data_IF_185861796313
#
_entry.id   IF_185861796313
#
_cell.length_a   1.000
_cell.length_b   1.000
_cell.length_c   1.000
_cell.angle_alpha   90.00
_cell.angle_beta   90.00
_cell.angle_gamma   90.00
#
_symmetry.space_group_name_H-M   'P 1'
#
loop_
_entity.id
_entity.type
_entity.pdbx_description
1 polymer ?
#
# COMPACT_ATOMS: atom_id res chain seq x y z
N UNK A 1 19.41 -10.11 -4.27
CA UNK A 1 21.02 -9.86 -4.12
C UNK A 1 21.24 -8.53 -4.37
N UNK A 2 21.62 -7.66 -5.72
CA UNK A 2 21.83 -6.52 -5.67
C UNK A 2 20.76 -5.32 -5.19
N UNK A 3 19.32 -6.20 -5.71
CA UNK A 3 18.14 -4.65 -5.48
C UNK A 3 18.01 -4.40 -4.02
N UNK A 4 18.23 -5.68 -3.15
CA UNK A 4 18.18 -5.73 -1.75
C UNK A 4 19.04 -4.74 -1.20
N UNK A 5 20.24 -4.79 -1.84
CA UNK A 5 21.11 -4.17 -1.23
C UNK A 5 21.62 -2.52 -1.48
N UNK A 6 20.63 -2.41 -2.99
CA UNK A 6 20.18 -0.77 -3.14
C UNK A 6 19.40 -0.21 -2.41
N UNK A 7 18.83 -1.16 -2.11
CA UNK A 7 17.14 -0.93 -1.00
C UNK A 7 17.88 -0.47 0.47
N UNK A 8 18.86 -1.25 0.70
CA UNK A 8 19.17 -1.07 1.90
C UNK A 8 20.14 0.36 2.44
N UNK A 9 21.04 0.54 1.18
CA UNK A 9 21.73 1.46 1.09
C UNK A 9 21.18 2.80 1.26
N UNK A 10 19.47 2.90 0.37
CA UNK A 10 19.63 3.96 0.46
C UNK A 10 18.22 4.69 1.76
N UNK A 11 17.50 3.36 2.44
CA UNK A 11 17.22 3.12 3.97
C UNK A 11 18.25 3.26 4.77
N UNK A 12 19.87 3.56 4.68
CA UNK A 12 20.90 3.83 5.62
C UNK A 12 21.01 5.36 4.95
N UNK A 13 20.72 5.45 3.57
CA UNK A 13 21.18 7.12 3.45
C UNK A 13 20.03 8.20 4.18
N UNK A 14 18.90 8.07 3.70
CA UNK A 14 17.71 8.63 4.43
C UNK A 14 17.74 8.59 5.98
N UNK A 15 17.68 7.77 6.47
CA UNK A 15 18.18 8.20 8.07
C UNK A 15 19.25 8.78 8.69
N UNK A 16 20.59 8.33 8.08
CA UNK A 16 21.83 9.65 8.19
C UNK A 16 21.43 10.75 7.66
N UNK A 17 20.52 10.93 6.55
CA UNK A 17 20.56 12.34 6.08
C UNK A 17 19.11 13.18 6.87
N UNK A 18 18.20 12.17 7.76
CA UNK A 18 17.57 13.22 8.52
C UNK A 18 18.06 13.34 9.82
N UNK A 19 19.29 12.57 10.18
CA UNK A 19 20.33 12.73 11.38
C UNK A 19 21.08 14.57 11.50
N UNK A 20 22.02 13.89 9.96
CA UNK A 20 22.67 15.06 9.85
C UNK A 20 22.24 16.79 9.59
N UNK A 21 21.00 16.73 9.40
CA UNK A 21 20.40 17.86 8.94
C UNK A 21 18.89 18.17 9.99
N UNK A 22 19.13 17.21 10.54
CA UNK A 22 17.60 17.31 11.59
C UNK A 22 16.38 17.67 11.35
N UNK A 23 16.60 16.61 10.28
CA UNK A 23 15.02 17.12 9.25
C UNK A 23 14.50 15.74 8.94
N UNK A 24 12.87 15.89 8.49
CA UNK A 24 12.36 14.47 8.44
C UNK A 24 12.57 14.17 6.82
N UNK A 25 12.82 12.74 6.75
CA UNK A 25 13.34 12.52 5.30
C UNK A 25 11.87 11.13 5.13
N UNK A 26 11.63 10.90 3.75
CA UNK A 26 10.68 9.56 3.62
C UNK A 26 10.92 8.68 2.66
N UNK A 27 11.19 7.68 2.87
CA UNK A 27 10.60 6.53 1.89
C UNK A 27 10.07 6.66 0.77
N UNK A 28 10.25 5.71 -0.29
CA UNK A 28 9.01 5.40 -1.25
C UNK A 28 7.82 4.81 -0.45
N UNK A 29 6.46 4.35 -0.96
CA UNK A 29 5.79 3.07 -0.60
C UNK A 29 6.56 1.85 -1.00
N UNK A 30 6.78 1.39 0.43
CA UNK A 30 6.96 -0.03 0.73
C UNK A 30 6.35 -1.18 0.64
N UNK A 31 6.26 -2.44 0.06
CA UNK A 31 5.85 -3.47 0.91
C UNK A 31 5.93 -4.01 1.81
N UNK A 32 5.24 -5.15 2.44
CA UNK A 32 5.49 -5.78 3.98
C UNK A 32 6.70 -6.38 3.70
N UNK A 33 7.41 -6.84 2.93
CA UNK A 33 8.76 -7.48 3.21
C UNK A 33 9.99 -6.16 3.33
N UNK A 34 9.64 -4.93 2.28
CA UNK A 34 10.18 -4.36 2.41
C UNK A 34 10.37 -3.12 3.89
N UNK A 35 9.11 -3.34 4.61
CA UNK A 35 8.58 -2.73 5.86
C UNK A 35 9.36 -3.91 6.76
N UNK A 36 8.93 -4.85 6.86
CA UNK A 36 9.75 -5.81 7.84
C UNK A 36 11.91 -5.78 7.82
N UNK A 37 12.14 -5.71 6.56
CA UNK A 37 13.72 -5.15 6.34
C UNK A 37 13.67 -3.63 7.06
N UNK A 38 13.13 -2.74 6.74
CA UNK A 38 13.08 -1.69 7.40
C UNK A 38 13.15 -1.49 9.24
N UNK A 39 12.11 -2.56 9.49
CA UNK A 39 11.73 -2.61 10.91
C UNK A 39 13.04 -3.45 11.79
N UNK A 40 13.89 -4.57 10.98
CA UNK A 40 14.79 -4.77 10.94
C UNK A 40 16.02 -3.74 11.23
N UNK A 41 16.13 -3.31 11.03
CA UNK A 41 17.63 -1.89 10.85
C UNK A 41 16.92 -0.77 12.10
N UNK A 42 16.00 -0.60 12.89
CA UNK A 42 16.21 0.21 13.77
C UNK A 42 17.18 0.46 14.88
N UNK A 43 17.14 -0.71 15.04
CA UNK A 43 18.27 -0.67 16.13
C UNK A 43 19.65 -0.04 15.84
N UNK A 44 20.14 -0.39 14.08
CA UNK A 44 21.18 0.51 13.73
C UNK A 44 21.10 2.34 13.79
N UNK A 45 20.05 2.68 14.59
CA UNK A 45 19.95 4.29 13.91
C UNK A 45 19.06 4.47 15.93
N UNK A 46 19.47 4.25 16.90
CA UNK A 46 18.90 4.76 17.53
C UNK A 46 18.22 5.88 17.61
N UNK A 47 19.16 6.73 17.53
CA UNK A 47 18.55 8.27 17.53
C UNK A 47 17.65 8.46 16.26
N UNK A 48 17.12 7.78 16.00
CA UNK A 48 16.63 8.01 14.81
C UNK A 48 14.82 7.47 15.10
N UNK A 49 13.74 8.27 15.12
CA UNK A 49 12.34 7.57 15.23
C UNK A 49 12.27 6.87 14.01
N UNK A 50 11.53 5.87 13.60
CA UNK A 50 10.76 5.37 12.35
C UNK A 50 9.28 5.09 12.36
N UNK A 51 8.62 6.42 11.54
CA UNK A 51 7.26 5.60 11.92
C UNK A 51 6.72 5.17 10.39
N UNK A 52 5.59 4.86 10.31
CA UNK A 52 4.91 4.15 9.28
C UNK A 52 3.46 4.96 9.28
N UNK A 53 3.34 5.17 7.62
CA UNK A 53 2.09 5.34 7.01
C UNK A 53 1.91 5.48 5.71
N UNK A 54 0.87 5.16 5.51
CA UNK A 54 0.15 4.98 3.62
C UNK A 54 -1.05 5.73 3.74
N UNK A 55 -1.06 6.62 4.26
CA UNK A 55 -2.32 7.43 4.68
C UNK A 55 -3.45 7.29 5.01
N UNK A 56 -4.02 5.97 5.03
CA UNK A 56 -5.05 5.18 6.08
C UNK A 56 -5.17 4.70 7.08
N UNK A 57 -6.37 4.34 7.70
CA UNK A 57 -5.62 3.12 8.81
C UNK A 57 -5.56 1.78 8.06
N UNK A 58 -4.62 0.94 8.85
CA UNK A 58 -4.18 -0.47 8.25
C UNK A 58 -3.98 -0.46 6.56
N UNK A 59 -3.45 0.71 6.18
CA UNK A 59 -2.82 0.63 5.07
C UNK A 59 -1.83 -0.47 4.88
N UNK A 60 -1.52 -1.01 3.53
CA UNK A 60 -0.77 -2.12 3.40
C UNK A 60 0.77 -1.81 2.52
N UNK A 61 0.60 -1.00 1.77
CA UNK A 61 1.75 -0.36 1.79
C UNK A 61 1.79 1.17 2.25
N UNK A 62 3.44 1.87 3.04
CA UNK A 62 3.40 2.62 3.50
C UNK A 62 4.61 2.97 3.00
N UNK A 63 4.81 4.49 3.31
CA UNK A 63 6.07 5.06 3.91
C UNK A 63 6.83 5.27 4.89
N UNK A 64 7.56 5.22 5.06
CA UNK A 64 8.01 5.43 6.57
C UNK A 64 9.23 6.74 6.63
N UNK A 65 9.11 7.33 7.85
CA UNK A 65 9.48 8.49 7.69
C UNK A 65 10.38 8.66 8.95
N UNK A 66 11.38 9.22 8.24
CA UNK A 66 12.59 8.68 9.32
C UNK A 66 12.81 10.55 9.97
N UNK A 67 12.65 10.53 11.33
CA UNK A 67 13.20 11.97 12.17
C UNK A 67 13.95 11.48 13.45
N UNK A 68 14.68 12.49 13.91
CA UNK A 68 15.58 12.86 15.27
C UNK A 68 14.79 12.70 16.15
N UNK A 69 14.45 11.93 17.19
CA UNK A 69 13.64 11.92 18.25
C UNK A 69 13.44 13.13 19.38
N UNK A 70 14.22 14.22 18.64
CA UNK A 70 13.88 15.75 20.03
C UNK A 70 13.35 16.62 18.48
N UNK A 71 12.66 15.64 17.38
CA UNK A 71 12.44 16.94 16.69
C UNK A 71 11.07 17.59 17.39
N UNK A 72 11.45 19.16 17.09
CA UNK A 72 10.46 20.17 17.64
C UNK A 72 9.44 20.65 16.79
N UNK A 73 8.97 20.21 15.35
CA UNK A 73 8.22 20.64 14.87
C UNK A 73 7.16 19.65 14.06
N UNK A 74 5.87 20.14 14.09
CA UNK A 74 4.84 19.22 12.87
C UNK A 74 5.52 18.92 11.51
N UNK A 75 5.20 17.85 11.44
CA UNK A 75 5.40 17.23 10.04
C UNK A 75 3.81 16.35 9.44
N UNK A 76 3.88 16.16 8.04
CA UNK A 76 3.35 15.35 7.65
C UNK A 76 3.43 14.70 6.20
N UNK A 77 3.26 13.28 5.73
CA UNK A 77 3.76 12.77 5.37
C UNK A 77 3.18 13.45 3.56
N UNK A 78 4.41 13.20 2.82
CA UNK A 78 3.81 13.88 1.18
C UNK A 78 3.36 12.51 0.80
N UNK A 79 1.41 12.24 1.23
CA UNK A 79 1.04 11.62 0.83
C UNK A 79 -0.76 11.73 0.07
N UNK A 80 -0.90 12.30 -0.70
CA UNK A 80 -2.43 12.43 -1.56
C UNK A 80 -3.23 11.05 -1.65
N UNK A 81 -4.56 11.11 -1.80
CA UNK A 81 -5.40 10.34 -2.13
C UNK A 81 -6.27 10.94 -2.97
N UNK A 82 -6.04 9.76 -4.17
CA UNK A 82 -7.14 10.69 -5.32
C UNK A 82 -8.36 9.18 -5.72
N UNK A 83 -8.89 9.78 -6.08
CA UNK A 83 -10.54 9.02 -6.02
C UNK A 83 -10.74 9.10 -7.72
N UNK A 84 -11.14 7.97 -8.05
CA UNK A 84 -11.74 7.42 -9.59
C UNK A 84 -12.93 7.13 -10.03
N UNK A 85 -13.66 7.86 -10.49
CA UNK A 85 -15.11 7.58 -10.96
C UNK A 85 -14.88 7.50 -12.36
N UNK A 86 -16.04 6.46 -13.15
CA UNK A 86 -16.47 6.49 -14.52
C UNK A 86 -17.08 7.51 -14.78
N UNK A 87 -16.83 8.39 -15.62
CA UNK A 87 -17.38 9.51 -16.47
C UNK A 87 -18.78 9.30 -16.86
N UNK A 88 -19.48 8.11 -17.03
CA UNK A 88 -21.01 7.33 -17.00
C UNK A 88 -21.00 6.11 -16.30
N UNK A 89 -21.70 6.60 -15.61
CA UNK A 89 -22.10 5.17 -14.88
C UNK A 89 -22.46 4.07 -15.60
N UNK A 90 -23.54 4.45 -16.78
CA UNK A 90 -24.24 3.22 -17.24
C UNK A 90 -23.59 2.55 -18.71
N UNK A 91 -22.19 3.08 -18.57
CA UNK A 91 -21.63 2.40 -19.74
C UNK A 91 -20.41 1.95 -19.01
N UNK A 92 -19.89 2.07 -17.72
CA UNK A 92 -18.85 1.48 -17.22
C UNK A 92 -19.27 0.25 -17.24
N UNK A 93 -17.67 -0.44 -17.44
CA UNK A 93 -17.40 -2.01 -17.16
C UNK A 93 -17.21 -2.13 -15.30
N UNK A 94 -17.28 -3.11 -15.19
CA UNK A 94 -16.75 -3.58 -13.42
C UNK A 94 -15.47 -3.90 -14.06
N UNK A 95 -15.13 -3.17 -12.67
CA UNK A 95 -13.20 -2.40 -12.56
C UNK A 95 -12.85 -3.53 -11.51
N UNK A 96 -11.61 -4.45 -11.66
CA UNK A 96 -10.86 -4.47 -10.84
C UNK A 96 -9.61 -4.11 -10.03
N UNK A 97 -9.39 -4.04 -9.15
CA UNK A 97 -7.97 -3.99 -8.65
C UNK A 97 -6.61 -3.35 -9.67
N UNK A 98 -6.77 -4.68 -10.47
CA UNK A 98 -5.48 -4.99 -11.40
C UNK A 98 -5.72 -4.50 -12.48
N UNK A 99 -7.02 -3.47 -13.10
CA UNK A 99 -7.30 -3.13 -14.46
C UNK A 99 -6.87 -1.33 -13.69
N UNK A 100 -6.91 -1.19 -12.45
CA UNK A 100 -6.83 0.65 -12.16
C UNK A 100 -5.52 -0.09 -11.86
N UNK A 101 -4.10 -1.00 -11.33
CA UNK A 101 -2.76 -0.93 -10.88
C UNK A 101 -2.56 -0.56 -12.45
N UNK A 102 -2.79 -1.61 -13.52
CA UNK A 102 -2.35 -1.58 -14.99
C UNK A 102 -2.74 -0.49 -15.53
N UNK A 103 -3.71 0.75 -15.30
CA UNK A 103 -3.81 1.75 -15.65
C UNK A 103 -2.86 2.66 -15.28
N UNK A 104 -2.17 2.80 -14.42
CA UNK A 104 -1.76 3.78 -13.22
C UNK A 104 0.25 3.22 -14.02
N UNK A 105 0.42 1.98 -13.54
CA UNK A 105 1.58 1.43 -14.17
C UNK A 105 1.54 1.96 -15.91
N UNK A 106 0.81 1.52 -16.74
CA UNK A 106 0.73 1.99 -18.25
C UNK A 106 1.33 3.46 -18.25
N UNK A 107 1.05 4.41 -17.45
CA UNK A 107 1.60 6.00 -17.59
C UNK A 107 3.06 5.65 -17.61
N UNK A 108 3.91 4.44 -17.22
CA UNK A 108 5.08 4.41 -16.99
C UNK A 108 6.24 5.42 -15.52
N UNK A 109 4.99 5.19 -14.81
CA UNK A 109 5.45 5.17 -13.15
C UNK A 109 5.69 4.07 -12.47
N UNK A 110 7.00 4.11 -11.53
CA UNK A 110 7.41 3.04 -10.66
C UNK A 110 6.41 2.58 -9.57
N UNK A 111 6.28 1.28 -9.19
CA UNK A 111 5.27 1.10 -8.27
C UNK A 111 5.35 1.65 -6.71
N UNK A 112 6.83 1.96 -6.79
CA UNK A 112 6.89 2.73 -5.23
C UNK A 112 6.44 4.00 -5.30
N UNK A 113 5.56 4.56 -6.33
CA UNK A 113 5.57 5.88 -5.81
C UNK A 113 3.88 6.16 -5.68
N UNK A 114 3.31 4.60 -5.99
CA UNK A 114 1.79 4.51 -5.62
C UNK A 114 1.68 3.57 -4.32
N UNK A 115 0.89 3.94 -4.00
CA UNK A 115 0.47 3.31 -2.71
C UNK A 115 -0.72 2.10 -2.83
N UNK A 116 -2.04 2.06 -1.79
CA UNK A 116 -2.12 0.93 -1.92
C UNK A 116 -3.90 1.71 -2.98
N UNK A 117 -4.46 0.69 -3.75
CA UNK A 117 -5.76 1.23 -4.16
C UNK A 117 -6.61 0.74 -3.76
N UNK A 118 -7.76 1.29 -3.41
CA UNK A 118 -9.21 0.64 -2.95
C UNK A 118 -10.15 0.77 -3.71
N UNK A 119 -10.58 -0.63 -3.95
CA UNK A 119 -11.69 -0.55 -5.06
C UNK A 119 -12.92 -0.34 -3.88
N UNK A 120 -13.81 0.19 -4.24
CA UNK A 120 -15.98 -0.22 -3.93
C UNK A 120 -16.45 0.39 -4.76
N UNK A 121 -17.50 -0.66 -5.25
CA UNK A 121 -18.85 -0.41 -6.09
C UNK A 121 -17.89 -0.11 -7.37
N UNK A 122 -18.08 1.40 -8.26
CA UNK A 122 -17.84 1.49 -9.32
C UNK A 122 -16.63 2.48 -9.08
N UNK A 123 -16.25 3.08 -8.14
CA UNK A 123 -15.27 3.97 -7.62
C UNK A 123 -13.60 2.89 -6.98
N UNK A 124 -12.90 3.84 -7.22
CA UNK A 124 -11.16 3.59 -6.83
C UNK A 124 -10.94 4.42 -5.62
N UNK A 125 -10.00 4.09 -4.98
CA UNK A 125 -9.49 5.70 -4.44
C UNK A 125 -7.79 4.61 -4.39
N UNK A 126 -6.80 5.61 -4.78
CA UNK A 126 -5.50 5.10 -4.52
C UNK A 126 -4.68 6.42 -3.84
N UNK A 127 -3.93 6.14 -3.27
CA UNK A 127 -2.68 6.86 -2.62
C UNK A 127 -1.54 6.98 -3.17
N UNK A 128 -0.94 7.87 -3.14
CA UNK A 128 0.50 8.30 -4.04
C UNK A 128 0.98 9.56 -3.21
N UNK A 129 2.87 9.48 -4.05
CA UNK A 129 3.46 10.80 -3.20
C UNK A 129 2.44 11.52 -4.18
N UNK A 130 2.42 12.69 -3.24
CA UNK A 130 1.88 14.26 -3.55
C UNK A 130 2.76 14.65 -4.75
N UNK A 131 3.88 14.87 -4.49
CA UNK A 131 4.67 15.29 -6.38
C UNK A 131 4.10 14.55 -7.48
N UNK A 132 3.78 13.48 -7.24
CA UNK A 132 2.87 12.86 -8.51
C UNK A 132 1.70 12.97 -8.56
N UNK A 133 1.17 13.86 -8.13
CA UNK A 133 -0.62 14.34 -7.65
C UNK A 133 -0.89 14.66 -9.07
N UNK A 134 -0.33 15.49 -9.29
CA UNK A 134 -0.88 16.60 -10.88
C UNK A 134 -0.69 15.41 -12.28
N UNK A 135 0.06 15.16 -11.89
CA UNK A 135 0.79 13.97 -13.01
C UNK A 135 -0.56 12.80 -13.21
N UNK A 136 -1.00 12.47 -12.24
CA UNK A 136 -1.72 11.51 -12.16
C UNK A 136 -3.50 11.95 -12.72
N UNK A 137 -3.77 13.36 -12.57
CA UNK A 137 -4.63 13.97 -12.87
C UNK A 137 -4.81 14.45 -13.83
N UNK A 138 -3.99 15.00 -14.48
CA UNK A 138 -3.34 15.31 -15.78
C UNK A 138 -3.23 13.82 -17.26
N UNK A 139 -3.29 12.94 -16.49
CA UNK A 139 -2.87 11.85 -17.57
C UNK A 139 -3.66 10.38 -17.53
N UNK A 140 -4.00 10.24 -16.26
CA UNK A 140 -4.97 8.85 -15.77
C UNK A 140 -6.44 9.40 -16.69
N UNK A 141 -6.49 9.22 -17.90
CA UNK A 141 -7.99 9.50 -18.07
C UNK A 141 -8.80 8.13 -18.59
N UNK A 142 -8.37 7.07 -19.09
CA UNK A 142 -8.94 5.87 -18.99
C UNK A 142 -8.48 4.96 -18.33
N UNK A 143 -9.19 3.71 -17.66
CA UNK A 143 -9.29 2.45 -17.01
C UNK A 143 -9.76 1.58 -17.95
N UNK A 144 -8.90 0.35 -18.19
CA UNK A 144 -9.98 -0.35 -19.88
C UNK A 144 -10.13 0.42 -20.88
N UNK A 145 -11.85 0.12 -20.83
CA UNK A 145 -12.60 0.91 -21.84
C UNK A 145 -13.58 1.97 -21.08
N UNK A 146 -13.36 1.73 -19.99
CA UNK A 146 -13.89 3.24 -18.98
C UNK A 146 -13.18 4.87 -19.02
N UNK A 147 -13.80 5.29 -19.80
CA UNK A 147 -13.17 6.97 -19.49
C UNK A 147 -13.92 7.50 -18.06
N UNK A 148 -12.82 7.70 -17.02
CA UNK A 148 -12.80 8.01 -15.87
C UNK A 148 -12.82 9.57 -15.28
N UNK A 149 -13.46 10.07 -14.48
CA UNK A 149 -13.15 11.25 -14.03
C UNK A 149 -11.76 10.92 -12.65
N UNK A 150 -11.16 12.00 -12.32
CA UNK A 150 -9.86 11.86 -11.21
C UNK A 150 -10.22 13.07 -10.26
N UNK A 151 -9.94 12.87 -8.96
CA UNK A 151 -10.15 14.16 -8.42
C UNK A 151 -9.54 13.73 -7.11
N UNK A 152 -8.68 14.65 -6.28
CA UNK A 152 -7.82 15.08 -5.39
C UNK A 152 -9.04 15.05 -4.29
N UNK A 153 -8.88 13.54 -3.23
CA UNK A 153 -9.71 14.32 -1.78
C UNK A 153 -9.09 14.81 -1.02
N UNK A 154 -9.94 15.82 -0.49
CA UNK A 154 -8.84 16.43 0.82
C UNK A 154 -9.24 16.48 2.16
N UNK A 155 -10.77 15.70 2.02
CA UNK A 155 -10.94 15.25 3.39
C UNK A 155 -11.32 14.25 3.89
N UNK A 156 -10.03 12.81 5.19
CA UNK A 156 -9.94 12.44 5.42
C UNK A 156 -10.92 11.32 5.66
N UNK A 157 -12.58 11.70 5.65
CA UNK A 157 -13.63 11.52 6.59
C UNK A 157 -14.37 10.47 4.84
N UNK A 158 -13.66 10.99 3.47
CA UNK A 158 -14.10 10.43 2.52
C UNK A 158 -13.29 9.29 2.06
N UNK A 159 -11.98 9.12 2.97
CA UNK A 159 -10.96 8.10 2.78
C UNK A 159 -11.81 6.58 2.74
N UNK A 160 -11.43 5.94 1.93
CA UNK A 160 -12.11 4.62 1.68
C UNK A 160 -11.89 3.57 3.60
N UNK A 161 -12.73 3.16 4.00
CA UNK A 161 -12.43 2.71 5.17
C UNK A 161 -12.55 0.93 5.13
N UNK A 162 -11.69 0.13 5.49
CA UNK A 162 -11.28 -1.09 5.44
C UNK A 162 -12.88 -1.89 5.60
N UNK A 163 -13.33 -2.86 4.95
CA UNK A 163 -14.75 -3.23 5.33
C UNK A 163 -14.10 -4.72 5.98
N UNK A 164 -13.89 -4.89 7.41
CA UNK A 164 -13.32 -5.72 8.09
C UNK A 164 -14.50 -6.61 8.46
N UNK A 165 -14.16 -8.14 7.85
CA UNK A 165 -14.94 -9.21 8.65
C UNK A 165 -14.25 -9.97 9.61
N UNK A 166 -15.55 -9.96 10.94
CA UNK A 166 -14.90 -10.87 12.23
C UNK A 166 -15.22 -12.62 11.86
N UNK A 167 -13.69 -13.39 11.45
CA UNK A 167 -14.26 -14.81 11.20
C UNK A 167 -13.95 -15.33 12.82
N UNK A 168 -14.37 -16.36 13.32
CA UNK A 168 -14.47 -17.04 14.35
C UNK A 168 -14.78 -18.31 13.85
N UNK A 169 -13.80 -19.08 14.61
CA UNK A 169 -13.99 -20.40 14.92
C UNK A 169 -12.65 -21.88 15.48
N UNK A 170 -12.95 -22.77 15.83
CA UNK A 170 -11.89 -23.18 16.91
C UNK A 170 -10.79 -24.06 16.03
N UNK A 171 -9.75 -23.78 16.18
CA UNK A 171 -8.52 -24.80 15.48
C UNK A 171 -7.84 -25.54 16.74
N UNK A 172 -7.22 -26.98 16.70
CA UNK A 172 -6.31 -27.62 16.90
C UNK A 172 -5.43 -27.03 17.80
N UNK A 173 -4.79 -26.14 16.77
CA UNK A 173 -3.63 -25.18 17.25
C UNK A 173 -3.20 -24.62 16.78
N UNK A 174 -2.71 -23.22 17.33
CA UNK A 174 -2.30 -21.90 16.77
C UNK A 174 -1.29 -21.83 15.45
N UNK A 175 -1.31 -22.30 14.45
CA UNK A 175 -0.32 -22.83 13.04
C UNK A 175 -0.97 -21.87 12.15
N UNK A 176 -0.08 -21.63 11.53
CA UNK A 176 0.07 -20.52 10.27
C UNK A 176 -1.34 -21.05 9.40
N UNK A 177 -1.02 -22.43 8.74
CA UNK A 177 -1.96 -23.14 7.98
C UNK A 177 -3.74 -22.97 8.51
N UNK A 178 -3.51 -23.43 10.05
CA UNK A 178 -4.46 -23.81 10.58
C UNK A 178 -5.28 -21.97 10.64
N UNK A 179 -5.03 -21.43 10.77
CA UNK A 179 -5.56 -19.83 11.39
C UNK A 179 -6.16 -19.12 9.79
N UNK A 180 -4.98 -19.42 8.80
CA UNK A 180 -5.16 -18.85 7.39
C UNK A 180 -6.59 -19.90 7.01
N UNK A 181 -6.51 -21.31 6.88
CA UNK A 181 -7.49 -22.06 6.45
C UNK A 181 -8.64 -21.56 6.92
N UNK A 182 -8.91 -21.65 8.34
CA UNK A 182 -10.04 -20.50 9.02
C UNK A 182 -10.66 -19.56 8.36
N UNK A 183 -9.57 -18.64 8.25
CA UNK A 183 -10.01 -17.37 7.52
C UNK A 183 -10.51 -17.45 6.16
N UNK A 184 -9.86 -18.11 5.41
CA UNK A 184 -10.36 -18.23 3.90
C UNK A 184 -11.17 -19.55 3.47
N UNK A 185 -11.77 -20.25 4.52
CA UNK A 185 -12.97 -21.00 4.85
C UNK A 185 -12.41 -22.19 3.57
N UNK A 186 -10.94 -22.61 3.86
CA UNK A 186 -10.37 -23.18 2.55
C UNK A 186 -9.77 -24.74 3.64
N UNK A 187 -9.09 -25.45 2.62
CA UNK A 187 -8.34 -27.03 3.48
C UNK A 187 -6.81 -26.52 3.83
N UNK A 188 -7.01 -26.98 4.84
CA UNK A 188 -5.30 -26.95 5.14
C UNK A 188 -4.30 -27.17 4.45
N UNK A 189 -4.69 -27.99 3.83
CA UNK A 189 -3.82 -28.68 2.55
C UNK A 189 -3.74 -27.70 1.19
N UNK A 190 -4.40 -27.16 1.03
CA UNK A 190 -4.36 -26.07 0.06
C UNK A 190 -3.80 -24.74 0.57
N UNK A 191 -3.88 -24.65 1.58
CA UNK A 191 -2.79 -23.25 2.14
C UNK A 191 -1.27 -23.52 2.47
N UNK A 192 -0.84 -24.79 3.00
CA UNK A 192 0.54 -25.27 3.19
C UNK A 192 1.19 -24.99 1.62
N UNK A 193 0.37 -25.48 0.10
CA UNK A 193 0.41 -25.44 -0.79
C UNK A 193 1.06 -23.67 -1.32
N UNK A 194 0.58 -22.79 -0.68
CA UNK A 194 0.52 -21.88 -0.87
C UNK A 194 1.59 -20.76 -0.17
N UNK A 195 1.57 -21.41 1.33
CA UNK A 195 2.76 -20.71 1.67
C UNK A 195 4.21 -21.56 1.64
N UNK A 196 4.12 -22.39 0.98
CA UNK A 196 5.41 -23.41 1.00
C UNK A 196 5.62 -22.94 -0.99
N UNK A 197 5.03 -22.30 -1.50
CA UNK A 197 5.13 -21.93 -2.71
C UNK A 197 5.91 -20.45 -2.93
N UNK A 198 5.87 -20.13 -1.82
CA UNK A 198 6.64 -18.35 -1.67
C UNK A 198 5.57 -17.42 -2.41
N UNK A 199 4.15 -17.92 -2.65
CA UNK A 199 3.23 -17.10 -3.50
C UNK A 199 3.28 -15.78 -2.84
N UNK A 200 4.12 -14.79 -3.19
CA UNK A 200 4.51 -13.49 -2.20
C UNK A 200 3.84 -12.61 -3.78
N UNK A 201 3.37 -13.27 -4.87
CA UNK A 201 2.86 -12.57 -5.67
C UNK A 201 1.83 -12.20 -6.00
N UNK A 202 0.72 -13.40 -5.13
CA UNK A 202 -0.33 -13.43 -4.65
C UNK A 202 -1.18 -12.78 -3.49
N UNK A 203 -0.72 -11.82 -3.63
CA UNK A 203 -1.23 -10.88 -2.69
C UNK A 203 -2.54 -10.30 -3.13
N UNK A 204 -2.52 -10.19 -4.47
CA UNK A 204 -3.06 -9.08 -5.31
C UNK A 204 -4.09 -10.53 -5.42
N UNK A 205 -4.32 -11.45 -6.06
CA UNK A 205 -5.39 -12.63 -6.05
C UNK A 205 -6.37 -13.20 -4.66
N UNK A 206 -5.27 -13.04 -3.70
CA UNK A 206 -5.80 -13.16 -1.94
C UNK A 206 -6.78 -11.75 -1.62
N UNK A 207 -6.37 -10.34 -1.84
CA UNK A 207 -7.09 -9.49 -2.20
C UNK A 207 -8.86 -9.52 -3.34
N UNK A 208 -8.30 -10.14 -4.40
CA UNK A 208 -9.91 -10.42 -5.50
C UNK A 208 -10.65 -11.08 -4.93
N UNK A 209 -10.62 -11.98 -3.52
CA UNK A 209 -11.38 -12.66 -2.87
C UNK A 209 -11.66 -12.02 -1.64
N UNK A 210 -10.96 -11.27 -1.00
CA UNK A 210 -11.46 -10.63 0.22
C UNK A 210 -12.42 -9.13 -0.74
N UNK A 211 -12.43 -8.67 -1.91
CA UNK A 211 -13.30 -7.99 -1.98
C UNK A 211 -14.83 -8.42 -2.76
N UNK A 212 -14.93 -10.23 -2.13
CA UNK A 212 -15.97 -11.00 -2.42
C UNK A 212 -16.97 -10.36 -1.31
N UNK A 213 -17.76 -9.58 -1.38
CA UNK A 213 -19.01 -9.39 -1.05
C UNK A 213 -19.99 -7.50 -0.94
#
# INVERSE_FOLDING_TARGET
>A
MEKDEFFLKRIRELANLSWQRDIVTFSDFLNLNEQNIVSSLKHQFPQIVMETSGGYENAERQMVAFHPDALAFTWEYPIDCLRIEPKALKFSEELSHRDYLGALLNLGVDRSVIGDIVVQKKAAWFFCQNKMTEFFLENLCRVRHTNILITKVEDSDEFPRPVLESVSGTCASVRLDSLISLAFKTSRSSMVSYIEGRSEEHTSELQSHLNLV
#
